data_IF_800850718676
#
_entry.id   IF_800850718676
#
_cell.length_a   1.000
_cell.length_b   1.000
_cell.length_c   1.000
_cell.angle_alpha   90.00
_cell.angle_beta   90.00
_cell.angle_gamma   90.00
#
_symmetry.space_group_name_H-M   'P 1'
#
loop_
_entity.id
_entity.type
_entity.pdbx_description
1 polymer ?
#
# COMPACT_ATOMS: atom_id res chain seq x y z
N UNK A 1 3.62 -12.43 -12.15
CA UNK A 1 3.00 -12.13 -11.14
C UNK A 1 2.07 -11.20 -11.12
N UNK A 2 0.87 -10.55 -11.35
CA UNK A 2 0.40 -9.34 -11.46
C UNK A 2 -0.01 -8.74 -10.49
N UNK A 3 0.20 -7.41 -10.69
CA UNK A 3 -0.15 -7.09 -8.78
C UNK A 3 -1.50 -7.12 -8.73
N UNK A 4 -2.00 -7.78 -7.01
CA UNK A 4 -3.29 -8.01 -6.76
C UNK A 4 -3.79 -7.32 -6.64
N UNK A 5 -3.76 -5.70 -6.92
CA UNK A 5 -4.74 -4.63 -6.66
C UNK A 5 -5.06 -3.44 -8.21
N UNK A 6 -6.14 -3.00 -7.85
CA UNK A 6 -5.99 -2.02 -8.93
C UNK A 6 -5.90 -0.99 -7.91
N UNK A 7 -5.03 -0.01 -9.11
CA UNK A 7 -4.55 1.10 -8.43
C UNK A 7 -5.40 2.30 -9.11
N UNK A 8 -5.85 3.59 -8.43
CA UNK A 8 -7.27 4.18 -8.46
C UNK A 8 -6.52 5.53 -8.02
N UNK A 9 -6.41 6.76 -8.89
CA UNK A 9 -5.91 8.11 -8.03
C UNK A 9 -7.65 8.95 -8.56
N UNK A 10 -7.48 9.65 -7.70
CA UNK A 10 -8.02 11.21 -7.69
C UNK A 10 -7.42 12.24 -7.36
N UNK A 11 -8.22 13.32 -8.32
CA UNK A 11 -6.97 14.89 -8.06
C UNK A 11 -7.50 15.16 -6.90
N UNK A 12 -8.89 15.13 -6.33
CA UNK A 12 -8.80 16.33 -5.08
C UNK A 12 -9.58 15.72 -3.94
N UNK A 13 -8.98 14.76 -2.16
CA UNK A 13 -7.55 15.73 -2.61
C UNK A 13 -6.72 14.04 -3.13
N UNK A 14 -5.67 15.11 -3.76
CA UNK A 14 -4.77 13.90 -4.62
C UNK A 14 -4.10 13.19 -3.75
N UNK A 15 -4.62 11.76 -4.27
CA UNK A 15 -4.48 10.64 -3.32
C UNK A 15 -4.27 9.56 -4.41
N UNK A 16 -3.63 8.19 -4.30
CA UNK A 16 -4.06 7.16 -4.57
C UNK A 16 -4.43 5.73 -3.31
N UNK A 17 -5.67 5.30 -4.00
CA UNK A 17 -5.84 4.04 -3.41
C UNK A 17 -5.31 2.79 -4.15
N UNK A 18 -4.95 1.72 -3.23
CA UNK A 18 -5.03 0.66 -3.88
C UNK A 18 -6.07 -0.47 -3.37
N UNK A 19 -6.22 -0.86 -3.81
CA UNK A 19 -8.03 -1.68 -3.80
C UNK A 19 -7.63 -3.27 -4.37
N UNK A 20 -7.82 -4.03 -3.53
CA UNK A 20 -7.81 -5.21 -3.43
C UNK A 20 -8.61 -6.30 -3.90
N UNK A 21 -8.48 -7.40 -4.31
CA UNK A 21 -10.11 -8.82 -4.52
C UNK A 21 -10.23 -9.02 -3.35
N UNK A 22 -10.26 -8.72 -2.11
CA UNK A 22 -10.16 -8.97 -1.00
C UNK A 22 -11.43 -7.76 -0.69
N UNK A 23 -11.72 -6.85 -0.96
CA UNK A 23 -12.47 -5.81 -0.84
C UNK A 23 -11.48 -4.50 0.05
N UNK A 24 -10.41 -4.94 0.55
CA UNK A 24 -9.27 -3.95 1.30
C UNK A 24 -9.32 -2.88 0.09
N UNK A 25 -9.20 -1.52 1.33
CA UNK A 25 -8.40 -0.59 0.57
C UNK A 25 -7.52 -0.08 1.07
N UNK A 26 -6.14 0.80 0.69
CA UNK A 26 -5.07 1.25 0.96
C UNK A 26 -5.73 2.66 0.69
N UNK A 27 -5.92 4.16 1.06
CA UNK A 27 -5.41 5.09 0.56
C UNK A 27 -3.87 5.75 0.92
N UNK A 28 -3.44 6.72 0.11
CA UNK A 28 -1.92 6.99 0.33
C UNK A 28 -2.06 8.40 0.02
N UNK A 29 -1.12 9.30 0.34
CA UNK A 29 -1.40 10.60 -0.25
C UNK A 29 -1.84 11.69 0.07
N UNK A 30 -2.88 11.81 1.11
CA UNK A 30 -3.96 12.82 1.57
C UNK A 30 -2.59 13.60 2.63
N UNK A 31 -3.05 14.71 3.06
CA UNK A 31 -2.22 15.86 3.88
C UNK A 31 -2.40 16.33 5.12
N UNK A 32 -4.01 15.44 5.05
CA UNK A 32 -4.42 15.36 6.60
C UNK A 32 -5.38 14.12 6.37
N UNK A 33 -5.88 14.05 8.14
CA UNK A 33 -6.98 12.47 8.50
C UNK A 33 -8.06 12.74 7.51
N UNK A 34 -8.23 14.13 7.93
CA UNK A 34 -10.00 14.63 7.02
C UNK A 34 -9.75 14.25 5.37
N UNK A 35 -8.73 14.39 5.20
CA UNK A 35 -8.53 14.41 3.93
C UNK A 35 -8.18 12.92 3.22
N UNK A 36 -7.75 12.26 4.32
CA UNK A 36 -7.52 10.50 3.87
C UNK A 36 -9.01 9.78 3.85
N UNK A 37 -10.00 10.28 4.95
CA UNK A 37 -11.42 10.10 5.04
C UNK A 37 -12.18 10.60 4.11
N UNK A 38 -12.36 11.41 3.78
CA UNK A 38 -12.69 12.27 2.48
C UNK A 38 -12.21 11.51 0.70
N UNK A 39 -10.78 11.28 0.71
CA UNK A 39 -10.60 10.26 -0.06
C UNK A 39 -11.11 9.28 -0.36
N UNK A 40 -11.53 8.26 0.53
CA UNK A 40 -11.76 6.83 1.01
C UNK A 40 -13.22 6.84 0.69
N UNK A 41 -13.96 7.68 0.96
CA UNK A 41 -14.88 7.89 1.21
C UNK A 41 -15.20 7.81 -0.91
N UNK A 42 -14.85 9.29 -1.13
CA UNK A 42 -14.75 9.48 -2.81
C UNK A 42 -14.19 8.04 -3.42
N UNK A 43 -13.51 6.70 -3.14
CA UNK A 43 -13.35 6.05 -3.85
C UNK A 43 -13.88 5.02 -3.58
N UNK A 44 -14.63 4.50 -2.54
CA UNK A 44 -15.98 3.89 -2.13
C UNK A 44 -17.09 4.05 -3.10
N UNK A 45 -17.25 5.30 -2.93
CA UNK A 45 -18.33 5.54 -4.46
C UNK A 45 -18.09 5.30 -5.84
N UNK A 46 -16.71 5.81 -6.10
CA UNK A 46 -16.90 5.14 -7.53
C UNK A 46 -17.32 3.83 -7.98
N UNK A 47 -16.20 2.94 -6.48
CA UNK A 47 -16.63 1.50 -6.17
C UNK A 47 -18.23 1.01 -6.42
N UNK A 48 -18.89 1.58 -5.37
CA UNK A 48 -20.31 1.73 -5.68
C UNK A 48 -21.12 1.68 -7.28
N UNK A 49 -20.66 2.98 -7.51
CA UNK A 49 -21.24 3.52 -8.62
C UNK A 49 -21.02 2.23 -9.85
N UNK A 50 -19.81 1.18 -9.53
CA UNK A 50 -19.32 0.24 -10.53
C UNK A 50 -20.32 -0.49 -10.68
N UNK A 51 -21.45 -1.51 -9.21
CA UNK A 51 -22.28 -1.88 -9.17
C UNK A 51 -21.43 -3.11 -8.10
N UNK A 52 -20.44 -2.68 -7.57
CA UNK A 52 -20.17 -3.23 -6.70
C UNK A 52 -20.81 -3.32 -5.13
N UNK A 53 -21.10 -4.02 -4.52
CA UNK A 53 -22.06 -3.73 -2.73
C UNK A 53 -20.35 -3.92 -1.76
N UNK A 54 -19.97 -2.69 -2.12
CA UNK A 54 -18.87 -2.82 -1.16
C UNK A 54 -19.39 -1.74 0.48
N UNK A 55 -19.18 -2.17 1.68
CA UNK A 55 -19.52 -1.37 2.45
C UNK A 55 -17.60 -1.02 2.89
N UNK A 56 -17.04 0.27 3.39
CA UNK A 56 -16.03 0.87 3.79
C UNK A 56 -16.06 1.05 5.10
N UNK A 57 -14.84 0.18 6.01
CA UNK A 57 -15.04 1.47 7.30
C UNK A 57 -13.96 1.58 7.86
N UNK A 58 -13.95 3.10 7.85
CA UNK A 58 -12.31 3.87 8.47
C UNK A 58 -11.90 3.28 9.28
N UNK A 59 -10.17 2.59 9.67
CA UNK A 59 -9.45 2.30 10.45
C UNK A 59 -8.27 2.63 10.16
N UNK A 60 -7.87 3.64 11.19
CA UNK A 60 -6.91 4.51 10.47
C UNK A 60 -5.48 3.76 10.85
N UNK A 61 -5.18 2.35 11.99
CA UNK A 61 -4.95 1.50 12.65
C UNK A 61 -4.18 0.76 11.62
N UNK A 62 -5.01 0.83 10.39
CA UNK A 62 -5.27 -0.67 9.96
C UNK A 62 -4.30 -0.92 8.33
N UNK A 63 -3.37 0.37 8.43
CA UNK A 63 -2.26 -0.09 7.53
C UNK A 63 -1.10 -0.64 8.68
N UNK A 64 -1.32 -2.16 8.99
CA UNK A 64 -0.14 -2.71 9.83
C UNK A 64 1.62 -2.81 9.12
N UNK A 65 1.54 -2.26 7.83
CA UNK A 65 2.40 -1.99 6.81
C UNK A 65 3.71 -0.79 7.25
N UNK A 66 4.79 -1.80 7.40
CA UNK A 66 6.07 -0.31 7.50
C UNK A 66 6.15 0.48 5.88
N UNK A 67 6.41 1.62 5.79
CA UNK A 67 6.25 2.03 5.16
C UNK A 67 8.25 2.45 4.75
N UNK A 68 9.36 1.58 3.98
CA UNK A 68 9.83 2.09 3.52
C UNK A 68 10.43 2.77 2.62
N UNK A 69 11.03 3.37 2.56
CA UNK A 69 11.49 5.10 1.33
C UNK A 69 12.95 4.38 1.14
N UNK A 70 13.50 3.91 -0.04
CA UNK A 70 14.71 3.39 -0.73
C UNK A 70 14.81 4.58 -1.33
N UNK A 71 16.05 4.97 -1.21
CA UNK A 71 16.59 6.41 -2.06
C UNK A 71 17.47 5.29 -3.23
N UNK A 72 18.07 4.23 -3.43
CA UNK A 72 18.59 3.67 -3.99
C UNK A 72 18.35 2.21 -4.27
N UNK A 73 18.21 1.33 -4.86
CA UNK A 73 17.07 1.96 -6.34
C UNK A 73 15.90 2.74 -5.58
N UNK A 74 15.31 3.93 -6.36
CA UNK A 74 14.41 4.80 -5.87
C UNK A 74 12.88 3.81 -5.58
N UNK A 75 12.63 2.88 -4.59
CA UNK A 75 11.82 1.95 -3.93
C UNK A 75 11.16 2.04 -2.77
N UNK A 76 9.66 1.99 -3.48
CA UNK A 76 8.99 2.15 -1.08
C UNK A 76 8.48 0.85 -0.90
N UNK A 77 8.76 0.24 -0.19
CA UNK A 77 8.61 -1.06 0.48
C UNK A 77 7.49 -0.87 1.35
N UNK A 78 6.56 -2.08 1.37
CA UNK A 78 5.68 -2.11 2.47
C UNK A 78 5.63 -3.28 3.21
N UNK A 79 6.06 -3.31 4.19
CA UNK A 79 6.65 -4.34 5.20
C UNK A 79 5.63 -4.65 6.47
N UNK A 80 4.86 -6.07 5.88
CA UNK A 80 3.76 -6.44 6.73
C UNK A 80 4.56 -7.41 8.23
N UNK A 81 3.88 -7.42 9.16
CA UNK A 81 4.45 -8.36 10.33
C UNK A 81 4.26 -9.64 10.29
N UNK A 82 3.67 -10.37 9.11
CA UNK A 82 3.41 -11.54 8.84
C UNK A 82 4.69 -11.82 8.02
N UNK A 83 5.91 -10.76 7.65
CA UNK A 83 6.90 -11.52 6.92
C UNK A 83 6.46 -11.21 5.54
N UNK A 84 5.62 -10.67 5.27
CA UNK A 84 5.22 -10.28 3.18
C UNK A 84 5.98 -8.74 3.23
N UNK A 85 6.21 -9.18 2.15
CA UNK A 85 6.72 -7.51 1.69
C UNK A 85 6.32 -7.47 0.40
N UNK A 86 6.33 -6.21 0.15
CA UNK A 86 5.26 -5.31 -0.99
C UNK A 86 6.63 -4.32 -1.86
N UNK A 87 7.13 -4.67 -2.63
CA UNK A 87 8.33 -3.03 -3.65
C UNK A 87 7.37 -2.28 -4.58
N UNK A 88 7.43 -1.43 -4.66
CA UNK A 88 6.75 -0.28 -5.67
C UNK A 88 7.70 0.54 -6.01
N UNK A 89 7.59 0.91 -7.33
CA UNK A 89 8.22 2.24 -8.34
C UNK A 89 9.36 1.82 -8.58
N UNK A 90 9.64 0.25 -9.02
CA UNK A 90 10.29 -0.03 -9.87
C UNK A 90 10.33 0.44 -11.52
N UNK A 91 11.04 0.96 -12.21
CA UNK A 91 10.95 1.04 -13.63
C UNK A 91 11.91 -0.60 -13.83
N UNK A 92 12.63 -1.00 -13.60
CA UNK A 92 12.90 -2.11 -14.17
C UNK A 92 13.08 -3.28 -13.61
N UNK A 93 12.94 -4.48 -13.88
CA UNK A 93 12.82 -5.83 -12.72
C UNK A 93 14.13 -6.01 -11.59
N UNK A 94 15.01 -5.31 -12.18
CA UNK A 94 16.53 -5.55 -11.66
C UNK A 94 16.47 -4.77 -10.29
N UNK A 95 15.69 -3.74 -10.45
CA UNK A 95 16.09 -2.66 -9.53
C UNK A 95 14.78 -3.47 -8.16
N UNK A 96 13.79 -4.10 -8.46
CA UNK A 96 12.90 -4.91 -7.38
C UNK A 96 14.10 -5.88 -6.70
N UNK A 97 14.88 -6.64 -7.49
CA UNK A 97 15.85 -7.63 -6.70
C UNK A 97 16.60 -6.69 -5.84
N UNK A 98 17.89 -5.76 -6.68
CA UNK A 98 18.47 -4.97 -5.30
C UNK A 98 17.37 -4.46 -4.60
N UNK A 99 16.29 -3.82 -4.27
CA UNK A 99 15.71 -3.21 -3.32
C UNK A 99 15.72 -4.48 -2.53
N UNK A 100 15.48 -5.45 -3.02
CA UNK A 100 14.26 -6.91 -1.62
C UNK A 100 16.31 -7.05 -1.26
N UNK A 101 17.03 -7.45 -1.79
CA UNK A 101 18.48 -7.54 -1.18
C UNK A 101 19.13 -6.67 -0.51
N UNK A 102 18.88 -5.46 -0.47
CA UNK A 102 19.21 -4.31 -0.21
C UNK A 102 18.54 -4.11 2.01
N UNK A 103 17.40 -4.72 1.66
CA UNK A 103 16.40 -4.48 2.85
C UNK A 103 16.80 -5.88 3.71
N UNK A 104 16.92 -7.07 2.82
CA UNK A 104 16.86 -8.53 3.42
C UNK A 104 17.99 -8.35 4.58
N UNK A 105 18.93 -7.97 4.92
CA UNK A 105 19.63 -8.10 5.97
C UNK A 105 19.05 -7.37 7.33
N UNK A 106 18.56 -6.20 6.88
CA UNK A 106 17.68 -5.40 8.27
C UNK A 106 16.53 -6.00 8.78
N UNK A 107 15.92 -6.87 7.54
CA UNK A 107 14.73 -7.72 7.88
C UNK A 107 14.95 -8.90 8.73
N UNK A 108 15.75 -9.42 8.57
CA UNK A 108 16.50 -10.56 9.43
C UNK A 108 16.89 -10.59 10.45
N UNK A 109 17.22 -9.18 10.84
CA UNK A 109 17.88 -8.82 12.44
C UNK A 109 16.65 -8.87 13.44
N UNK A 110 15.18 -7.92 12.74
CA UNK A 110 14.54 -7.83 13.16
C UNK A 110 13.46 -9.02 13.13
N UNK A 111 13.96 -10.23 12.46
CA UNK A 111 13.25 -11.50 12.69
C UNK A 111 12.64 -11.68 14.19
N UNK A 112 11.63 -11.99 14.54
CA UNK A 112 10.68 -12.62 15.91
C UNK A 112 11.33 -13.72 15.84
N UNK A 113 11.72 -14.37 16.97
CA UNK A 113 12.07 -15.97 17.36
C UNK A 113 10.31 -16.12 17.25
N UNK A 114 9.79 -17.01 17.35
CA UNK A 114 8.35 -17.64 17.29
C UNK A 114 8.37 -18.10 18.89
N UNK A 115 8.30 -17.34 19.79
CA UNK A 115 7.55 -17.85 20.65
C UNK A 115 5.83 -17.95 21.06
#
# INVERSE_FOLDING_TARGET
>A
MRFAAVIMRIREPKTTALIFASGKMVCTGAKSEQQSKLAARKYARIIQKLGFNAKFKYEPELFPGLIYRMKQPKIVLLIFVSGKIVLTGAKVRDETYAAFENIYPVLTEFRKNQQ
#
